data_IF_208938896224
#
_entry.id   IF_208938896224
#
_cell.length_a   1.000
_cell.length_b   1.000
_cell.length_c   1.000
_cell.angle_alpha   90.00
_cell.angle_beta   90.00
_cell.angle_gamma   90.00
#
_symmetry.space_group_name_H-M   'P 1'
#
loop_
_entity.id
_entity.type
_entity.pdbx_description
1 polymer ?
#
# COMPACT_ATOMS: atom_id res chain seq x y z
N UNK A 1 -13.00 -36.82 -8.29
CA UNK A 1 -13.23 -35.44 -8.72
C UNK A 1 -13.23 -34.16 -7.63
N UNK A 2 -13.15 -34.20 -5.96
CA UNK A 2 -13.04 -33.34 -5.35
C UNK A 2 -12.36 -32.66 -4.73
N UNK A 3 -10.97 -33.46 -4.96
CA UNK A 3 -10.02 -33.54 -4.15
C UNK A 3 -9.02 -32.36 -4.70
N UNK A 4 -9.26 -32.04 -6.20
CA UNK A 4 -8.08 -30.95 -7.06
C UNK A 4 -8.78 -29.71 -6.81
N UNK A 5 -9.96 -29.36 -6.20
CA UNK A 5 -10.47 -28.24 -6.32
C UNK A 5 -10.07 -27.45 -4.70
N UNK A 6 -9.87 -28.20 -3.65
CA UNK A 6 -9.38 -27.89 -2.57
C UNK A 6 -7.71 -27.44 -2.43
N UNK A 7 -6.93 -27.61 -3.46
CA UNK A 7 -5.33 -27.76 -3.43
C UNK A 7 -5.28 -26.03 -4.54
N UNK A 8 -6.07 -26.10 -5.10
CA UNK A 8 -6.01 -24.82 -5.95
C UNK A 8 -6.48 -23.32 -5.23
N UNK A 9 -7.74 -23.63 -4.74
CA UNK A 9 -8.17 -22.31 -3.53
C UNK A 9 -6.91 -22.10 -2.56
N UNK A 10 -5.98 -22.76 -2.03
CA UNK A 10 -5.05 -22.59 -0.67
C UNK A 10 -3.90 -21.72 -1.66
N UNK A 11 -3.73 -22.49 -2.94
CA UNK A 11 -2.54 -21.45 -4.10
C UNK A 11 -3.14 -20.29 -4.62
N UNK A 12 -4.18 -20.06 -4.68
CA UNK A 12 -4.67 -18.80 -5.27
C UNK A 12 -4.77 -17.81 -3.88
N UNK A 13 -4.78 -17.99 -2.81
CA UNK A 13 -5.11 -17.29 -1.64
C UNK A 13 -3.44 -16.75 -1.09
N UNK A 14 -2.67 -17.81 -1.06
CA UNK A 14 -1.19 -17.55 -1.14
C UNK A 14 -0.82 -16.56 -1.89
N UNK A 15 -0.98 -16.72 -3.11
CA UNK A 15 -0.54 -15.80 -4.55
C UNK A 15 -1.37 -14.22 -4.27
N UNK A 16 -2.37 -14.05 -3.34
CA UNK A 16 -3.17 -13.10 -3.37
C UNK A 16 -2.80 -12.69 -2.03
N UNK A 17 -2.31 -13.04 -1.10
CA UNK A 17 -1.47 -12.60 -0.20
C UNK A 17 -0.25 -12.21 -0.46
N UNK A 18 0.54 -13.11 -0.99
CA UNK A 18 1.90 -12.23 -1.72
C UNK A 18 1.65 -11.57 -2.97
N UNK A 19 0.90 -10.78 -3.42
CA UNK A 19 0.76 -9.89 -4.24
C UNK A 19 0.18 -8.91 -3.33
N UNK A 20 -0.79 -8.85 -2.49
CA UNK A 20 -1.00 -7.73 -1.38
C UNK A 20 0.57 -7.47 -0.20
N UNK A 21 1.39 -8.35 0.06
CA UNK A 21 2.20 -8.07 0.75
C UNK A 21 3.30 -7.76 -0.15
N UNK A 22 3.63 -7.51 -1.83
CA UNK A 22 3.97 -6.97 -2.35
C UNK A 22 4.00 -5.52 -2.70
N UNK A 23 2.49 -5.18 -3.23
CA UNK A 23 1.59 -4.14 -2.80
C UNK A 23 1.86 -3.12 -1.83
N UNK A 24 1.66 -3.71 -0.72
CA UNK A 24 2.06 -3.26 0.47
C UNK A 24 3.41 -2.48 0.90
N UNK A 25 4.96 -3.58 0.46
CA UNK A 25 5.70 -3.27 0.63
C UNK A 25 6.16 -2.31 -0.25
N UNK A 26 5.85 -2.26 -1.33
CA UNK A 26 5.78 -1.13 -2.59
C UNK A 26 5.10 -0.01 -2.43
N UNK A 27 4.16 -0.20 -2.01
CA UNK A 27 3.53 1.21 -1.12
C UNK A 27 4.52 1.82 -0.09
N UNK A 28 4.99 0.93 0.92
CA UNK A 28 6.07 1.49 2.26
C UNK A 28 7.36 1.97 1.46
N UNK A 29 7.60 1.30 0.78
CA UNK A 29 9.25 1.68 0.07
C UNK A 29 8.60 3.28 -1.14
N UNK A 30 8.16 2.65 -2.16
CA UNK A 30 8.43 3.46 -3.86
C UNK A 30 7.41 4.95 -3.11
N UNK A 31 6.20 4.77 -2.31
CA UNK A 31 5.39 5.70 -1.80
C UNK A 31 6.57 7.09 -1.12
N UNK A 32 7.16 6.54 -0.28
CA UNK A 32 7.70 7.32 0.89
C UNK A 32 9.24 7.89 -0.25
N UNK A 33 10.11 7.38 -1.37
CA UNK A 33 10.50 7.97 -1.94
C UNK A 33 9.98 8.69 -3.35
N UNK A 34 9.04 8.32 -3.85
CA UNK A 34 8.29 9.00 -4.66
C UNK A 34 7.86 10.60 -3.91
N UNK A 35 7.29 10.72 -2.74
CA UNK A 35 6.74 11.86 -2.35
C UNK A 35 8.06 12.76 -2.32
N UNK A 36 8.98 11.63 -1.68
CA UNK A 36 11.01 12.79 -1.27
C UNK A 36 10.85 13.42 -2.78
N UNK A 37 10.62 12.43 -4.10
CA UNK A 37 11.47 13.42 -5.15
C UNK A 37 10.47 14.17 -5.45
N UNK A 38 9.05 14.10 -5.34
CA UNK A 38 7.87 15.10 -5.97
C UNK A 38 8.51 16.71 -4.66
N UNK A 39 8.17 16.45 -3.49
CA UNK A 39 8.81 17.27 -2.48
C UNK A 39 9.57 17.84 -2.74
N UNK A 40 10.96 17.52 -3.62
CA UNK A 40 12.00 18.13 -3.28
C UNK A 40 12.33 18.91 -4.68
N UNK A 41 11.06 18.12 -6.18
CA UNK A 41 11.30 19.23 -6.76
C UNK A 41 9.95 20.40 -7.00
N UNK A 42 9.10 19.98 -5.66
CA UNK A 42 7.46 20.51 -5.75
C UNK A 42 7.99 22.26 -4.75
N UNK A 43 8.37 21.16 -3.43
CA UNK A 43 8.51 22.20 -2.25
C UNK A 43 10.30 23.08 -2.14
N UNK A 44 10.81 22.21 -3.11
CA UNK A 44 12.16 22.67 -3.26
C UNK A 44 13.01 22.10 -2.11
N UNK A 45 14.34 22.84 -1.73
CA UNK A 45 15.50 21.52 -0.77
C UNK A 45 14.36 21.18 0.40
N UNK A 46 13.92 20.35 0.81
CA UNK A 46 13.47 19.71 2.35
C UNK A 46 14.74 20.19 3.36
N UNK A 47 14.32 21.35 4.23
CA UNK A 47 15.55 22.74 4.39
C UNK A 47 15.75 21.40 5.80
N UNK A 48 16.95 20.99 5.96
CA UNK A 48 18.27 20.25 7.25
C UNK A 48 18.22 18.98 7.06
N UNK A 49 17.77 17.77 6.69
CA UNK A 49 17.67 16.12 6.87
C UNK A 49 17.45 15.30 5.87
N UNK A 50 17.28 15.99 4.53
CA UNK A 50 17.17 14.84 3.69
C UNK A 50 16.22 13.77 3.33
N UNK A 51 16.09 12.97 2.79
CA UNK A 51 15.03 11.47 2.62
C UNK A 51 15.27 10.68 4.15
N UNK A 52 16.11 10.75 4.89
CA UNK A 52 16.23 10.15 6.12
C UNK A 52 15.18 11.16 6.98
N UNK A 53 15.27 12.36 7.27
CA UNK A 53 14.32 13.16 7.99
C UNK A 53 13.01 12.58 7.93
N UNK A 54 12.71 12.83 6.00
CA UNK A 54 11.01 12.74 5.91
C UNK A 54 10.79 11.42 5.87
N UNK A 55 11.68 9.97 6.04
CA UNK A 55 11.28 8.92 6.60
C UNK A 55 10.98 8.98 8.00
N UNK A 56 12.21 9.42 8.59
CA UNK A 56 11.50 9.46 10.40
C UNK A 56 10.22 10.43 10.73
N UNK A 57 10.03 11.39 10.34
CA UNK A 57 9.50 12.44 10.44
C UNK A 57 7.51 11.64 10.12
N UNK A 58 7.80 10.70 8.89
CA UNK A 58 6.67 9.93 8.60
C UNK A 58 6.41 8.79 9.99
N UNK A 59 7.82 7.70 10.07
CA UNK A 59 7.29 7.11 11.29
C UNK A 59 7.33 8.00 12.27
N UNK A 60 7.54 9.03 12.79
CA UNK A 60 7.04 9.72 14.45
C UNK A 60 5.47 9.96 14.23
N UNK A 61 4.79 10.73 12.77
CA UNK A 61 3.60 10.79 12.77
C UNK A 61 2.75 9.59 12.77
N UNK A 62 3.27 8.38 12.20
CA UNK A 62 2.37 6.82 12.43
C UNK A 62 2.18 6.15 13.69
N UNK A 63 3.24 6.93 14.81
CA UNK A 63 3.42 6.27 16.03
C UNK A 63 2.69 7.64 16.77
N UNK A 64 2.80 8.32 16.19
CA UNK A 64 1.25 9.72 17.18
C UNK A 64 0.75 9.27 16.40
N UNK A 65 -0.35 8.03 16.05
CA UNK A 65 -1.51 7.56 15.40
C UNK A 65 -2.23 9.30 15.09
N UNK A 66 -1.50 9.84 13.83
CA UNK A 66 -2.03 10.85 13.00
C UNK A 66 -2.93 10.23 11.80
N UNK A 67 -4.54 10.62 12.00
CA UNK A 67 -5.15 9.83 11.33
C UNK A 67 -5.15 10.11 9.96
N UNK A 68 -4.41 10.88 9.23
CA UNK A 68 -4.27 11.75 8.15
C UNK A 68 -3.16 10.76 7.33
N UNK A 69 -2.16 10.40 8.25
CA UNK A 69 -0.47 9.41 7.73
C UNK A 69 -1.18 8.35 7.73
N UNK A 70 -1.84 8.14 8.70
CA UNK A 70 -2.20 6.34 8.62
C UNK A 70 -2.83 6.34 7.20
N UNK A 71 -4.19 7.18 7.10
CA UNK A 71 -4.87 7.34 5.57
C UNK A 71 -4.00 7.17 4.13
N UNK A 72 -2.66 7.73 4.55
CA UNK A 72 -1.95 7.48 3.44
C UNK A 72 -1.22 6.49 3.25
N UNK A 73 -0.59 6.33 4.35
CA UNK A 73 0.18 4.81 4.12
C UNK A 73 -1.24 3.52 3.81
N UNK A 74 -2.31 3.70 4.21
CA UNK A 74 -3.44 2.55 4.05
C UNK A 74 -3.56 3.44 2.32
N UNK A 75 -3.89 4.10 1.89
CA UNK A 75 -4.57 4.65 0.29
C UNK A 75 -3.74 3.44 -0.62
N UNK A 76 -2.98 2.80 -0.52
CA UNK A 76 -2.47 1.73 -1.79
C UNK A 76 -3.15 0.54 -1.18
N UNK A 77 -3.26 0.02 0.22
CA UNK A 77 -3.40 -1.33 0.42
C UNK A 77 -5.58 -0.68 0.23
N UNK A 78 -6.15 0.25 0.99
CA UNK A 78 -7.37 0.86 0.16
C UNK A 78 -7.78 0.83 -1.27
N UNK A 79 -7.09 1.08 -2.06
CA UNK A 79 -7.33 0.90 -3.76
C UNK A 79 -7.36 -0.58 -3.90
N UNK A 80 -6.48 -1.34 -3.69
CA UNK A 80 -6.30 -2.70 -3.93
C UNK A 80 -7.81 -3.42 -3.39
N UNK A 81 -7.97 -2.97 -2.26
CA UNK A 81 -9.41 -3.19 -1.87
C UNK A 81 -10.48 -2.96 -2.67
N UNK A 82 -10.52 -1.84 -2.72
CA UNK A 82 -11.60 -1.04 -3.76
C UNK A 82 -11.82 -1.83 -4.85
N UNK A 83 -11.05 -2.03 -5.97
CA UNK A 83 -10.73 -2.44 -6.86
C UNK A 83 -11.01 -4.21 -7.25
N UNK A 84 -10.76 -5.05 -5.55
CA UNK A 84 -11.53 -6.06 -5.39
C UNK A 84 -13.20 -6.25 -5.35
N UNK A 85 -13.30 -5.23 -4.28
CA UNK A 85 -14.88 -4.65 -4.09
C UNK A 85 -15.37 -4.41 -5.13
N UNK A 86 -14.92 -3.46 -6.25
CA UNK A 86 -15.61 -3.34 -7.41
C UNK A 86 -16.14 -4.69 -8.55
N UNK A 87 -15.10 -5.09 -8.48
CA UNK A 87 -14.69 -6.66 -9.31
C UNK A 87 -15.54 -7.39 -8.60
N UNK A 88 -15.75 -7.85 -7.38
CA UNK A 88 -16.13 -8.89 -6.74
C UNK A 88 -18.18 -8.83 -7.29
N UNK A 89 -18.52 -6.91 -7.17
CA UNK A 89 -19.36 -6.91 -7.16
C UNK A 89 -20.02 -6.58 -8.56
N UNK A 90 -19.43 -6.67 -9.74
CA UNK A 90 -19.33 -6.62 -11.01
C UNK A 90 -19.72 -8.17 -11.63
N UNK A 91 -18.84 -8.94 -10.57
CA UNK A 91 -18.67 -10.44 -10.81
C UNK A 91 -20.46 -10.96 -10.30
N UNK A 92 -20.88 -10.58 -9.19
CA UNK A 92 -22.11 -10.90 -8.46
C UNK A 92 -23.21 -10.28 -9.30
N UNK A 93 -23.14 -8.93 -10.23
CA UNK A 93 -23.92 -8.47 -11.00
C UNK A 93 -24.39 -8.65 -12.86
N UNK A 94 -23.11 -9.54 -13.06
CA UNK A 94 -23.35 -10.28 -14.61
C UNK A 94 -23.39 -11.70 -13.97
#
# INVERSE_FOLDING_TARGET
MERDANLDDGKRWQRELSIAAALLAFGLIALPFAVYVVGQRVLGEYAGSGAMGLAESVWLDLLALEPLTWLFVLTPYLIVQLARLVRRVWRRRL
#
